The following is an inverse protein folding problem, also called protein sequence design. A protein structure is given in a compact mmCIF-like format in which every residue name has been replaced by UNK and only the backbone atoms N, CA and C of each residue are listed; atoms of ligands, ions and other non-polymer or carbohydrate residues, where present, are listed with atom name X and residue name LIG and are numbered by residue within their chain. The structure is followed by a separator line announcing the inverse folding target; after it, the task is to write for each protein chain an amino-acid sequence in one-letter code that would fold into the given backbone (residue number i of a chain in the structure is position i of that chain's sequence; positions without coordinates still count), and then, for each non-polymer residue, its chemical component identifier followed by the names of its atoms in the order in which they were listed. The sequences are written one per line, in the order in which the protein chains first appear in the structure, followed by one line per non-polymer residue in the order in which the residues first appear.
data_IF_305874981206
#
_entry.id   IF_305874981206
#
_cell.length_a   1.000
_cell.length_b   1.000
_cell.length_c   1.000
_cell.angle_alpha   90.00
_cell.angle_beta   90.00
_cell.angle_gamma   90.00
#
_symmetry.space_group_name_H-M   'P 1'
#
loop_
_entity.id
_entity.type
_entity.pdbx_description
1 polymer ?
#
# COMPACT_ATOMS: atom_id res chain seq x y z
N UNK A 1 -1.39 7.26 9.69
CA UNK A 1 -2.02 7.07 11.07
C UNK A 1 -1.36 5.60 11.50
N UNK A 2 -1.40 4.78 11.05
CA UNK A 2 -0.77 3.50 12.04
C UNK A 2 0.97 3.96 12.36
N UNK A 3 1.38 4.88 11.80
CA UNK A 3 2.80 4.65 12.23
C UNK A 3 3.20 6.01 13.43
N UNK A 4 2.07 6.36 13.78
CA UNK A 4 1.61 7.72 14.71
C UNK A 4 1.42 6.56 15.82
N UNK A 5 0.56 5.81 15.89
CA UNK A 5 0.25 5.18 16.62
C UNK A 5 1.07 4.18 17.36
N UNK A 6 2.20 3.67 16.28
CA UNK A 6 3.42 2.75 16.60
C UNK A 6 4.56 3.45 16.86
N UNK A 7 4.24 4.96 17.15
CA UNK A 7 6.00 5.90 16.97
C UNK A 7 6.76 5.87 16.06
N UNK A 8 6.69 5.52 14.87
CA UNK A 8 7.58 5.43 13.74
C UNK A 8 7.37 6.58 13.34
N UNK A 9 8.27 7.53 12.70
CA UNK A 9 8.52 8.32 11.11
C UNK A 9 7.81 8.22 9.81
N UNK A 10 6.88 8.81 10.08
CA UNK A 10 6.45 9.29 8.84
C UNK A 10 7.10 9.76 7.94
N UNK A 11 6.87 9.30 6.64
CA UNK A 11 7.81 9.58 5.51
C UNK A 11 9.22 8.81 5.28
N UNK A 12 9.05 8.19 6.13
CA UNK A 12 10.44 7.07 6.15
C UNK A 12 10.48 6.07 5.17
N UNK A 13 11.25 6.28 4.04
CA UNK A 13 11.11 5.76 2.88
C UNK A 13 11.73 3.65 3.50
N UNK A 14 13.12 4.04 4.06
CA UNK A 14 13.56 2.54 4.57
C UNK A 14 12.52 1.83 5.49
N UNK A 15 12.25 0.88 6.18
CA UNK A 15 11.79 0.24 6.51
C UNK A 15 10.49 0.70 7.66
N UNK A 16 9.86 0.91 6.24
CA UNK A 16 8.67 1.70 6.76
C UNK A 16 7.15 0.64 7.22
N UNK A 17 7.95 -0.61 6.98
CA UNK A 17 6.81 -1.79 7.53
C UNK A 17 6.99 -1.55 9.65
N UNK A 18 5.72 -2.34 9.63
CA UNK A 18 5.41 -2.03 11.05
C UNK A 18 5.40 -3.61 11.32
N UNK A 19 5.43 -4.30 10.75
CA UNK A 19 5.42 -5.71 10.64
C UNK A 19 7.19 -6.25 10.58
N UNK A 20 7.80 -6.00 9.50
CA UNK A 20 9.18 -6.53 9.13
C UNK A 20 10.03 -5.17 8.84
N UNK A 21 11.49 -5.77 8.74
CA UNK A 21 12.45 -4.97 8.36
C UNK A 21 12.54 -4.92 6.79
N UNK A 22 11.62 -4.60 6.16
CA UNK A 22 11.14 -4.54 4.50
C UNK A 22 12.50 -3.00 4.62
N UNK A 23 13.20 -3.18 3.73
CA UNK A 23 14.35 -2.31 3.16
C UNK A 23 13.71 -2.03 1.61
N UNK A 24 13.01 -0.87 1.63
CA UNK A 24 12.63 -0.40 0.08
C UNK A 24 13.54 -0.08 -0.65
N UNK A 25 15.08 0.27 -0.42
CA UNK A 25 16.12 0.78 -0.82
C UNK A 25 17.42 -0.76 -1.46
N UNK A 26 16.54 -2.08 -0.83
CA UNK A 26 17.03 -3.15 -1.11
C UNK A 26 16.65 -3.70 -2.86
N UNK A 27 17.01 -2.60 -4.52
CA UNK A 27 16.37 -2.71 -5.16
C UNK A 27 16.69 -4.17 -5.81
N UNK A 28 17.59 -4.89 -5.90
CA UNK A 28 18.36 -6.33 -6.01
C UNK A 28 17.58 -7.43 -5.55
N UNK A 29 17.01 -7.24 -4.08
CA UNK A 29 16.57 -8.07 -3.49
C UNK A 29 14.87 -7.97 -3.80
N UNK A 30 14.43 -6.98 -4.43
CA UNK A 30 12.93 -6.35 -3.91
C UNK A 30 11.96 -7.78 -4.68
N UNK A 31 12.48 -8.68 -5.83
CA UNK A 31 12.00 -9.51 -6.79
C UNK A 31 12.16 -11.42 -6.25
N UNK A 32 13.66 -10.76 -5.89
CA UNK A 32 13.75 -12.76 -4.97
C UNK A 32 13.29 -12.50 -3.75
N UNK A 33 13.66 -11.99 -2.68
CA UNK A 33 13.67 -11.50 -1.38
C UNK A 33 11.57 -11.90 -1.04
N UNK A 34 11.16 -12.75 -0.70
CA UNK A 34 9.47 -12.47 -0.12
C UNK A 34 9.51 -12.64 1.19
N UNK A 35 10.54 -12.75 2.14
CA UNK A 35 10.73 -12.49 3.36
C UNK A 35 11.77 -11.75 4.17
N UNK A 36 11.53 -11.14 4.78
CA UNK A 36 12.22 -10.12 5.36
C UNK A 36 12.07 -10.48 6.80
N UNK A 37 13.10 -9.88 7.56
CA UNK A 37 13.39 -9.78 9.01
C UNK A 37 11.86 -9.60 9.71
N UNK A 38 11.44 -10.28 10.88
CA UNK A 38 10.20 -10.08 11.01
C UNK A 38 10.66 -8.64 12.31
N UNK A 39 10.06 -8.32 12.75
CA UNK A 39 9.99 -6.98 13.82
C UNK A 39 9.48 -7.59 15.04
N UNK A 40 10.49 -7.81 16.11
CA UNK A 40 9.99 -8.36 17.24
C UNK A 40 9.62 -7.42 18.40
N UNK A 41 9.64 -6.19 18.51
CA UNK A 41 9.83 -5.11 18.69
C UNK A 41 10.26 -3.54 18.05
N UNK A 42 9.14 -2.51 18.56
CA UNK A 42 9.26 -1.35 18.37
C UNK A 42 10.45 -0.12 19.39
N UNK A 43 11.29 -0.54 19.15
CA UNK A 43 12.41 -0.30 20.06
C UNK A 43 12.62 1.47 19.71
N UNK A 44 12.42 2.39 20.56
CA UNK A 44 13.04 3.49 20.52
C UNK A 44 14.32 4.04 19.90
N UNK A 45 14.57 4.81 18.30
CA UNK A 45 15.61 4.76 18.37
C UNK A 45 16.66 3.77 16.99
N UNK A 46 15.46 2.48 16.99
CA UNK A 46 16.08 1.34 15.95
C UNK A 46 15.35 1.88 14.44
N UNK A 47 15.54 1.44 13.46
CA UNK A 47 15.29 1.91 12.19
C UNK A 47 14.71 2.57 12.23
N UNK A 48 13.20 3.30 12.24
CA UNK A 48 12.42 4.11 11.79
C UNK A 48 11.53 4.67 13.23
N UNK A 49 11.89 3.79 14.18
CA UNK A 49 11.02 4.17 15.51
C UNK A 49 11.80 5.29 16.51
N UNK A 50 10.58 6.37 16.38
CA UNK A 50 11.12 7.74 16.62
C UNK A 50 10.61 7.71 18.44
N UNK A 51 9.56 7.84 18.45
CA UNK A 51 8.75 7.59 20.12
C UNK A 51 8.18 5.81 20.65
N UNK A 52 7.87 6.65 21.03
CA UNK A 52 7.06 5.21 22.38
C UNK A 52 5.67 4.61 21.88
N UNK A 53 5.54 3.30 21.35
CA UNK A 53 4.07 2.90 20.59
C UNK A 53 3.13 3.22 21.55
N UNK A 54 2.15 3.98 21.17
CA UNK A 54 0.56 4.45 21.65
C UNK A 54 -0.13 3.07 21.91
N UNK A 55 -0.22 1.79 21.02
CA UNK A 55 -1.18 1.01 21.19
C UNK A 55 -0.15 -0.38 20.84
N UNK A 56 -0.22 -1.36 20.79
CA UNK A 56 0.42 -2.69 21.23
C UNK A 56 0.52 -3.26 19.15
N UNK A 57 1.34 -3.52 18.60
CA UNK A 57 1.20 -4.24 17.32
C UNK A 57 0.44 -5.00 16.86
N UNK A 58 -0.12 -5.74 17.58
CA UNK A 58 -0.90 -7.12 17.42
C UNK A 58 -2.43 -6.57 17.79
N UNK A 59 -2.64 -5.57 17.96
CA UNK A 59 -4.04 -4.43 18.32
C UNK A 59 -4.05 -4.21 16.73
N UNK A 60 -3.29 -3.71 15.88
CA UNK A 60 -3.39 -2.79 14.57
C UNK A 60 -4.20 -4.08 13.75
N UNK A 61 -5.37 -3.84 13.12
CA UNK A 61 -5.58 -4.55 11.97
C UNK A 61 -6.10 -3.74 10.94
N UNK A 62 -5.17 -4.22 9.44
CA UNK A 62 -5.28 -3.70 8.40
C UNK A 62 -6.57 -4.25 7.81
N UNK A 63 -7.57 -3.61 7.32
CA UNK A 63 -8.72 -3.92 6.48
C UNK A 63 -8.78 -4.36 5.12
N UNK A 64 -8.64 -5.36 4.72
CA UNK A 64 -7.86 -5.82 3.49
C UNK A 64 -8.12 -5.07 2.45
N UNK A 65 -9.55 -4.30 2.21
CA UNK A 65 -10.14 -3.25 1.58
C UNK A 65 -8.94 -1.83 1.73
N UNK A 66 -8.16 -1.56 2.57
CA UNK A 66 -7.58 -0.64 2.42
C UNK A 66 -6.06 -0.65 1.28
N UNK A 67 -5.87 -1.89 1.81
CA UNK A 67 -4.45 -2.74 0.91
C UNK A 67 -4.71 -2.55 -0.73
N UNK A 68 -5.86 -3.08 -0.44
CA UNK A 68 -6.78 -3.90 -1.80
C UNK A 68 -6.57 -2.16 -2.92
N UNK A 69 -6.90 -0.87 -2.25
CA UNK A 69 -7.49 -0.04 -2.70
C UNK A 69 -5.80 0.85 -3.57
N UNK A 70 -4.88 0.52 -2.55
CA UNK A 70 -3.75 0.94 -2.32
C UNK A 70 -3.19 0.48 -4.10
N UNK A 71 -3.17 -1.48 -3.93
CA UNK A 71 -2.63 -1.66 -4.78
C UNK A 71 -3.24 -1.45 -6.64
N UNK A 72 -4.80 -1.17 -6.40
CA UNK A 72 -5.55 -0.40 -7.62
C UNK A 72 -5.24 0.36 -8.26
N UNK A 73 -4.55 1.13 -7.33
CA UNK A 73 -3.90 2.48 -7.28
C UNK A 73 -2.63 2.60 -8.11
N UNK A 74 -1.59 1.61 -7.42
CA UNK A 74 -0.34 1.32 -8.15
C UNK A 74 -0.95 0.92 -9.46
N UNK A 75 -1.32 -0.08 -9.57
CA UNK A 75 -1.89 -1.07 -11.14
C UNK A 75 -2.81 0.03 -12.07
N UNK A 76 -3.42 1.10 -11.78
CA UNK A 76 -3.62 2.31 -12.71
C UNK A 76 -2.96 2.75 -13.03
N UNK A 77 -1.91 3.52 -12.32
CA UNK A 77 -0.77 4.28 -11.83
C UNK A 77 0.57 3.77 -13.20
N UNK A 78 0.32 2.43 -13.07
CA UNK A 78 1.37 2.18 -14.26
C UNK A 78 1.10 1.79 -15.40
N UNK A 79 -0.25 1.86 -15.72
CA UNK A 79 -1.08 2.12 -17.12
C UNK A 79 -0.51 3.09 -18.09
N UNK A 80 -0.14 2.93 -18.88
CA UNK A 80 -0.38 4.24 -19.87
C UNK A 80 -1.90 4.86 -21.09
N UNK A 81 -2.07 6.16 -19.69
CA UNK A 81 -2.82 6.54 -20.26
C UNK A 81 -3.56 6.53 -21.67
N UNK A 82 -2.64 6.41 -22.56
CA UNK A 82 -2.94 6.77 -24.09
C UNK A 82 -2.98 5.18 -24.90
N UNK A 83 -2.89 4.08 -23.88
CA UNK A 83 -3.09 2.41 -24.95
C UNK A 83 -4.46 1.74 -24.61
N UNK A 84 -4.37 1.03 -25.47
CA UNK A 84 -5.85 0.30 -25.39
C UNK A 84 -6.26 -0.38 -24.12
N UNK A 85 -5.58 -0.53 -22.77
CA UNK A 85 -5.12 -1.06 -21.82
C UNK A 85 -6.25 0.03 -21.28
N UNK A 86 -5.88 1.24 -20.71
CA UNK A 86 -6.74 2.25 -20.33
C UNK A 86 -8.17 2.51 -21.13
N UNK A 87 -8.58 2.37 -21.66
CA UNK A 87 -9.54 2.84 -22.67
C UNK A 87 -10.34 1.31 -22.82
N UNK A 88 -9.70 -0.04 -22.39
CA UNK A 88 -10.35 -0.93 -22.02
C UNK A 88 -11.33 -1.15 -20.17
N UNK A 89 -10.22 -0.23 -19.47
CA UNK A 89 -10.75 0.26 -17.77
C UNK A 89 -11.86 1.03 -17.98
N UNK A 90 -11.94 2.34 -18.70
CA UNK A 90 -12.93 2.81 -19.23
C UNK A 90 -13.93 2.43 -19.36
N UNK A 91 -14.04 1.17 -20.07
CA UNK A 91 -14.98 0.53 -21.07
C UNK A 91 -15.67 0.01 -19.46
N UNK A 92 -14.97 -1.13 -19.49
CA UNK A 92 -15.30 -1.36 -17.65
C UNK A 92 -16.59 -1.01 -16.66
N UNK A 93 -15.95 0.73 -16.70
CA UNK A 93 -16.61 1.10 -15.45
C UNK A 93 -17.18 2.76 -16.35
N UNK A 94 -18.16 2.55 -17.29
CA UNK A 94 -18.84 3.00 -18.10
C UNK A 94 -19.06 4.39 -17.26
N UNK A 95 -20.02 4.55 -16.25
CA UNK A 95 -20.03 5.49 -14.67
C UNK A 95 -19.16 6.37 -14.15
N UNK A 96 -17.86 5.74 -14.52
CA UNK A 96 -16.87 6.48 -14.32
C UNK A 96 -16.02 7.30 -15.52
N UNK A 97 -16.31 8.61 -15.30
CA UNK A 97 -15.55 9.96 -15.52
C UNK A 97 -13.71 9.63 -16.11
N UNK A 98 -13.37 10.04 -17.06
CA UNK A 98 -12.19 9.73 -17.47
C UNK A 98 -11.03 10.73 -16.09
N UNK A 99 -11.20 11.54 -15.81
CA UNK A 99 -10.98 12.10 -14.94
C UNK A 99 -11.07 11.42 -13.38
N UNK A 100 -11.50 11.06 -12.94
CA UNK A 100 -11.91 9.85 -11.80
C UNK A 100 -11.20 8.70 -12.07
N UNK A 101 -11.05 7.82 -13.20
CA UNK A 101 -10.12 7.08 -13.32
C UNK A 101 -8.81 7.55 -13.61
N UNK A 102 -8.54 8.80 -14.38
CA UNK A 102 -6.89 9.18 -13.99
C UNK A 102 -6.68 9.78 -13.07
N UNK A 103 -7.45 9.60 -12.07
CA UNK A 103 -7.17 10.08 -10.22
C UNK A 103 -7.02 8.87 -9.59
N UNK A 104 -7.27 7.79 -10.05
CA UNK A 104 -6.85 6.40 -10.05
C UNK A 104 -7.96 6.45 -8.32
N UNK A 105 -9.49 7.14 -8.75
CA UNK A 105 -10.71 6.85 -7.80
C UNK A 105 -11.64 6.09 -8.08
N UNK A 106 -11.71 4.98 -6.90
CA UNK A 106 -12.58 4.12 -7.53
C UNK A 106 -13.18 3.67 -6.17
N UNK A 107 -14.26 3.08 -5.68
CA UNK A 107 -14.99 2.99 -4.23
C UNK A 107 -15.25 1.08 -4.52
N UNK A 108 -15.37 0.84 -3.28
CA UNK A 108 -15.35 -0.64 -2.86
C UNK A 108 -15.49 -1.51 -3.69
N UNK A 109 -17.07 -1.53 -4.47
CA UNK A 109 -17.39 -2.25 -5.33
C UNK A 109 -16.62 -2.71 -6.77
N UNK A 110 -15.51 -1.54 -6.60
CA UNK A 110 -15.01 -1.14 -8.42
C UNK A 110 -13.73 -1.86 -7.85
N UNK A 111 -13.42 -1.64 -7.09
CA UNK A 111 -12.28 -2.00 -6.31
C UNK A 111 -12.23 -3.70 -6.42
N UNK A 112 -13.34 -4.17 -5.79
CA UNK A 112 -13.54 -5.77 -5.77
C UNK A 112 -13.35 -6.26 -7.08
N UNK A 113 -14.27 -5.61 -8.19
CA UNK A 113 -14.43 -6.14 -9.22
C UNK A 113 -13.05 -6.04 -10.00
N UNK A 114 -12.22 -5.25 -9.81
CA UNK A 114 -11.05 -4.82 -10.81
C UNK A 114 -9.65 -5.98 -9.87
N UNK A 115 -9.81 -6.31 -8.70
CA UNK A 115 -9.13 -8.05 -8.04
C UNK A 115 -9.76 -8.92 -8.12
N UNK A 116 -11.10 -9.10 -8.47
CA UNK A 116 -11.64 -10.69 -8.29
C UNK A 116 -11.67 -11.25 -7.49
N UNK A 117 -12.37 -9.80 -6.37
CA UNK A 117 -13.00 -10.26 -4.95
C UNK A 117 -13.99 -10.02 -4.14
N UNK A 118 -14.16 -11.71 -4.52
CA UNK A 118 -15.79 -11.89 -4.19
C UNK A 118 -16.28 -12.15 -3.01
#
# INVERSE_FOLDING_TARGET
MVNFLLGQQDDYIKCNCFECLWDSRAKDQHWSKRNWRSRDALVQGEANVVNEALVDQEKIILPPLHIKRGLVKVFVKALDQNRPCFENLSRKFPALCKEKLKAKIFDGPQIRQLILDY
#
